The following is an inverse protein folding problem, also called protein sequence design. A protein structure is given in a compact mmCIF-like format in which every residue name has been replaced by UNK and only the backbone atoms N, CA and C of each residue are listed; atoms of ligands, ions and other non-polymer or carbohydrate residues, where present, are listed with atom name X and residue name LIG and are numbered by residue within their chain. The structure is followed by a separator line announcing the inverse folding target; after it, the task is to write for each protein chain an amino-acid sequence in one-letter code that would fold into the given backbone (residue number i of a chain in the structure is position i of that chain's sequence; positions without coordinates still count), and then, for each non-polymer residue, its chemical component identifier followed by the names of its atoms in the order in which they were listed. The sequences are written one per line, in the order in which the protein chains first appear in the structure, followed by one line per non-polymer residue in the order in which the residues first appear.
data_IF_356109116974
#
_entry.id   IF_356109116974
#
_cell.length_a   1.000
_cell.length_b   1.000
_cell.length_c   1.000
_cell.angle_alpha   90.00
_cell.angle_beta   90.00
_cell.angle_gamma   90.00
#
_symmetry.space_group_name_H-M   'P 1'
#
loop_
_entity.id
_entity.type
_entity.pdbx_description
1 polymer ?
#
# COMPACT_ATOMS: atom_id res chain seq x y z
N UNK A 1 -15.43 16.23 10.93
CA UNK A 1 -15.33 16.53 11.81
C UNK A 1 -14.17 17.43 12.31
N UNK A 2 -13.64 18.51 13.23
CA UNK A 2 -11.98 19.06 13.58
C UNK A 2 -12.34 19.95 13.48
N UNK A 3 -13.42 20.98 12.90
CA UNK A 3 -13.03 22.30 12.34
C UNK A 3 -13.94 23.10 13.83
N UNK A 4 -14.85 22.78 14.43
CA UNK A 4 -15.37 23.59 15.50
C UNK A 4 -14.97 23.09 17.01
N UNK A 5 -14.69 23.53 18.23
CA UNK A 5 -14.30 23.75 19.08
C UNK A 5 -15.72 22.49 19.89
N UNK A 6 -17.00 22.66 19.47
CA UNK A 6 -17.72 21.81 20.00
C UNK A 6 -17.55 20.21 20.52
N UNK A 7 -18.59 20.05 21.48
CA UNK A 7 -18.74 18.65 22.05
C UNK A 7 -18.59 17.74 21.00
N UNK A 8 -19.61 17.69 20.06
CA UNK A 8 -19.46 16.66 19.10
C UNK A 8 -18.47 16.35 17.67
N UNK A 9 -18.38 17.41 17.45
CA UNK A 9 -17.64 17.76 16.80
C UNK A 9 -15.56 16.84 17.22
N UNK A 10 -15.36 16.90 18.48
CA UNK A 10 -14.76 16.32 19.31
C UNK A 10 -14.67 15.13 19.45
N UNK A 11 -15.94 14.72 20.10
CA UNK A 11 -16.35 13.39 19.84
C UNK A 11 -16.19 12.49 18.52
N UNK A 12 -16.44 13.12 17.71
CA UNK A 12 -16.09 12.30 16.29
C UNK A 12 -14.94 12.49 15.68
N UNK A 13 -14.12 13.13 16.08
CA UNK A 13 -12.48 13.66 15.84
C UNK A 13 -12.09 12.63 16.00
N UNK A 14 -11.79 11.85 17.99
CA UNK A 14 -11.56 11.27 18.85
C UNK A 14 -11.99 9.61 18.17
N UNK A 15 -12.60 9.20 17.85
CA UNK A 15 -13.36 8.25 17.02
C UNK A 15 -12.36 7.90 15.64
N UNK A 16 -12.07 8.88 15.20
CA UNK A 16 -11.51 8.55 13.99
C UNK A 16 -10.06 8.75 14.44
N UNK A 17 -9.41 9.30 15.34
CA UNK A 17 -8.23 9.37 15.63
C UNK A 17 -7.85 7.23 16.19
N UNK A 18 -8.75 7.11 17.58
CA UNK A 18 -8.77 5.71 18.35
C UNK A 18 -8.60 4.94 16.95
N UNK A 19 -9.49 4.92 16.29
CA UNK A 19 -9.41 3.95 14.87
C UNK A 19 -7.89 3.64 13.99
N UNK A 20 -7.37 5.11 14.23
CA UNK A 20 -5.81 5.15 13.49
C UNK A 20 -5.07 5.02 14.09
N UNK A 21 -5.11 4.75 15.70
CA UNK A 21 -4.37 4.09 16.55
C UNK A 21 -4.43 2.84 16.47
N UNK A 22 -5.54 2.36 16.90
CA UNK A 22 -5.85 0.62 16.56
C UNK A 22 -5.19 0.36 15.35
N UNK A 23 -5.74 0.51 14.18
CA UNK A 23 -4.79 -0.21 13.05
C UNK A 23 -3.61 0.00 13.36
N UNK A 24 -2.71 1.01 13.60
CA UNK A 24 -1.15 1.44 13.75
C UNK A 24 -0.99 0.42 14.78
N UNK A 25 -1.14 0.25 15.59
CA UNK A 25 -1.55 -0.63 16.82
C UNK A 25 -1.05 -1.90 16.48
N UNK A 26 -2.21 -2.50 15.59
CA UNK A 26 -2.44 -3.73 15.20
C UNK A 26 -0.80 -4.36 14.12
N UNK A 27 -0.10 -3.22 13.73
CA UNK A 27 1.07 -3.34 12.60
C UNK A 27 2.20 -2.82 13.42
N UNK A 28 1.90 -2.97 14.48
CA UNK A 28 3.30 -2.32 15.26
C UNK A 28 3.94 -1.20 15.07
N UNK A 29 3.05 -0.50 14.26
CA UNK A 29 3.54 1.54 14.19
C UNK A 29 3.01 2.31 15.27
N UNK A 30 4.42 2.97 15.78
CA UNK A 30 3.80 3.81 17.05
C UNK A 30 3.32 5.36 16.31
N UNK A 31 3.75 5.23 15.03
CA UNK A 31 3.22 6.87 14.56
C UNK A 31 1.83 6.73 14.36
N UNK A 32 0.52 7.21 14.55
CA UNK A 32 -0.74 6.46 13.98
C UNK A 32 -0.66 7.31 13.08
N UNK A 33 -0.28 8.56 13.11
CA UNK A 33 -0.26 9.78 11.33
C UNK A 33 0.24 9.01 10.28
N UNK A 34 0.80 7.77 10.42
CA UNK A 34 1.26 7.15 9.17
C UNK A 34 0.15 6.17 8.44
N UNK A 35 -0.56 6.31 9.12
CA UNK A 35 -2.34 5.51 8.53
C UNK A 35 -3.03 6.73 8.18
N UNK A 36 -3.12 6.76 6.71
CA UNK A 36 -3.82 7.74 5.56
C UNK A 36 -5.65 6.51 5.76
N UNK A 37 -6.35 6.92 5.72
CA UNK A 37 -7.64 6.54 5.34
C UNK A 37 -8.00 6.63 4.01
N UNK A 38 -8.66 5.73 3.76
CA UNK A 38 -9.02 5.23 2.25
C UNK A 38 -10.83 4.78 2.20
N UNK A 39 -11.39 4.91 0.79
CA UNK A 39 -12.51 3.86 0.90
C UNK A 39 -12.45 2.87 0.64
N UNK A 40 -11.68 2.20 0.43
CA UNK A 40 -11.17 0.42 0.11
C UNK A 40 -9.79 0.48 -0.19
N UNK A 41 -9.05 -0.65 -0.60
CA UNK A 41 -7.99 -1.08 -0.56
C UNK A 41 -7.43 -0.34 -2.16
N UNK A 42 -8.54 -0.69 -3.00
CA UNK A 42 -8.40 0.56 -3.87
C UNK A 42 -7.70 1.37 -4.31
N UNK A 43 -8.79 2.19 -3.57
CA UNK A 43 -8.07 3.75 -3.34
C UNK A 43 -7.01 3.74 -2.52
N UNK A 44 -6.70 2.64 -1.50
CA UNK A 44 -4.96 2.76 -0.90
C UNK A 44 -4.33 2.69 -1.90
N UNK A 45 -4.41 1.60 -2.65
CA UNK A 45 -3.39 1.11 -3.60
C UNK A 45 -3.24 2.49 -4.74
N UNK A 46 -4.23 2.98 -4.99
CA UNK A 46 -3.90 3.99 -6.36
C UNK A 46 -3.62 5.15 -5.56
N UNK A 47 -3.52 5.66 -4.34
CA UNK A 47 -2.87 6.32 -3.75
C UNK A 47 -1.00 6.49 -3.46
N UNK A 48 -1.34 5.40 -3.53
CA UNK A 48 0.23 4.69 -3.69
C UNK A 48 0.84 4.47 -4.93
N UNK A 49 0.30 4.20 -5.70
CA UNK A 49 0.95 3.98 -7.24
C UNK A 49 1.45 5.18 -7.51
N UNK A 50 -0.09 5.71 -7.66
CA UNK A 50 -0.33 7.22 -8.74
C UNK A 50 1.03 8.47 -7.25
N UNK A 51 0.76 8.01 -5.85
CA UNK A 51 1.76 9.20 -5.56
C UNK A 51 3.23 8.65 -5.26
N UNK A 52 4.23 7.65 -5.92
CA UNK A 52 4.78 6.99 -5.93
C UNK A 52 5.55 7.42 -7.09
N UNK A 53 5.09 6.94 -8.06
CA UNK A 53 5.35 6.88 -9.43
C UNK A 53 5.61 8.54 -9.94
N UNK A 54 6.88 8.51 -11.29
CA UNK A 54 7.06 9.32 -12.31
C UNK A 54 7.04 9.29 -13.49
N UNK A 55 7.29 10.04 -14.69
CA UNK A 55 7.55 9.61 -16.03
C UNK A 55 8.69 9.20 -15.69
N UNK A 56 9.10 7.95 -16.55
CA UNK A 56 10.18 7.02 -16.96
C UNK A 56 10.51 6.51 -15.81
N UNK A 57 10.28 6.06 -14.52
CA UNK A 57 10.10 5.05 -13.54
C UNK A 57 9.89 3.50 -14.39
N UNK A 58 10.28 2.51 -13.83
CA UNK A 58 10.35 1.37 -13.94
C UNK A 58 9.48 0.38 -12.43
N UNK A 59 8.65 0.32 -12.76
CA UNK A 59 7.78 -1.09 -11.40
C UNK A 59 7.98 -2.61 -12.04
N UNK A 60 8.58 -3.10 -11.09
CA UNK A 60 8.08 -4.54 -10.31
C UNK A 60 6.69 -4.79 -10.04
N UNK A 61 6.19 -5.50 -10.70
CA UNK A 61 4.73 -6.46 -9.68
C UNK A 61 4.33 -8.09 -10.52
N UNK A 62 3.46 -8.21 -10.24
CA UNK A 62 3.45 -9.93 -9.95
C UNK A 62 1.99 -10.61 -10.93
N UNK A 63 2.10 -11.64 -12.00
CA UNK A 63 0.66 -11.77 -12.61
C UNK A 63 -0.70 -11.81 -11.19
N UNK A 64 0.09 -12.01 -10.30
CA UNK A 64 -1.32 -12.71 -9.65
C UNK A 64 -1.70 -11.86 -8.61
N UNK A 65 -1.61 -10.65 -8.92
CA UNK A 65 -2.09 -9.23 -8.63
C UNK A 65 -3.48 -9.10 -8.67
N UNK A 66 -4.38 -8.36 -7.45
CA UNK A 66 -5.72 -8.11 -7.72
C UNK A 66 -5.67 -6.81 -9.19
N UNK A 67 -7.09 -6.94 -9.92
CA UNK A 67 -6.85 -5.48 -10.44
C UNK A 67 -6.66 -4.39 -10.38
N UNK A 68 -6.87 -4.47 -8.89
CA UNK A 68 -6.62 -2.73 -8.32
C UNK A 68 -4.90 -2.27 -8.51
N UNK A 69 -4.13 -3.36 -8.73
CA UNK A 69 -2.71 -3.18 -8.99
C UNK A 69 -2.52 -3.49 -10.18
N UNK A 70 -3.07 -3.95 -11.19
CA UNK A 70 -2.81 -4.22 -12.44
C UNK A 70 -3.10 -3.11 -13.25
N UNK A 71 -4.44 -3.40 -13.29
CA UNK A 71 -5.24 -2.27 -13.97
C UNK A 71 -3.75 -0.76 -14.03
N UNK A 72 -4.00 -0.08 -12.55
CA UNK A 72 -3.12 1.36 -12.74
C UNK A 72 -2.46 1.15 -13.04
N UNK A 73 -1.43 -0.08 -12.65
CA UNK A 73 -0.16 0.30 -13.60
C UNK A 73 0.61 -0.60 -15.16
N UNK A 74 -0.88 -0.93 -15.69
CA UNK A 74 -1.25 -1.63 -17.04
C UNK A 74 -1.34 0.00 -17.76
N UNK A 75 -2.26 0.72 -17.42
CA UNK A 75 -2.59 2.32 -17.95
C UNK A 75 -1.38 2.84 -17.48
N UNK A 76 -0.63 3.11 -16.63
CA UNK A 76 0.55 3.90 -16.76
C UNK A 76 2.23 3.58 -17.69
N UNK A 77 1.88 2.33 -17.89
CA UNK A 77 2.61 1.67 -18.93
C UNK A 77 2.35 2.22 -20.32
N UNK A 78 0.92 1.42 -20.66
CA UNK A 78 0.67 1.63 -21.88
C UNK A 78 0.51 3.51 -22.47
N UNK A 79 0.10 4.37 -21.26
CA UNK A 79 0.47 5.88 -21.48
C UNK A 79 2.08 5.74 -21.89
N UNK A 80 2.95 5.48 -21.63
CA UNK A 80 4.23 5.30 -21.42
C UNK A 80 4.74 6.53 -20.56
N UNK A 81 3.70 6.23 -19.09
CA UNK A 81 4.45 7.08 -18.36
C UNK A 81 5.47 6.23 -17.40
N UNK A 82 5.18 4.74 -17.20
CA UNK A 82 6.31 4.23 -16.58
C UNK A 82 6.85 2.92 -17.79
N UNK A 83 7.60 2.10 -17.25
CA UNK A 83 7.65 0.65 -17.91
C UNK A 83 7.62 -0.33 -16.33
N UNK A 84 6.57 -1.14 -17.23
CA UNK A 84 6.60 -2.48 -16.18
C UNK A 84 7.26 -4.00 -16.29
N UNK A 85 7.48 -4.56 -15.26
CA UNK A 85 7.78 -5.62 -15.15
C UNK A 85 7.28 -6.55 -14.39
N UNK A 86 6.07 -7.89 -14.72
CA UNK A 86 5.30 -8.43 -14.14
C UNK A 86 6.00 -9.96 -14.03
N UNK A 87 6.26 -10.61 -12.96
CA UNK A 87 6.73 -11.34 -12.51
C UNK A 87 5.84 -12.89 -12.25
N UNK A 88 5.70 -13.91 -12.52
CA UNK A 88 5.28 -14.93 -12.88
C UNK A 88 5.25 -15.39 -11.49
N UNK A 89 4.12 -16.46 -11.16
CA UNK A 89 4.38 -17.10 -9.92
C UNK A 89 4.81 -18.57 -10.73
N UNK A 90 5.78 -19.21 -9.66
CA UNK A 90 6.39 -20.72 -9.58
C UNK A 90 5.20 -21.75 -9.76
N UNK A 91 5.27 -22.67 -10.18
CA UNK A 91 3.87 -24.06 -10.04
C UNK A 91 3.28 -23.96 -8.42
N UNK A 92 3.98 -23.45 -7.87
CA UNK A 92 3.26 -23.83 -6.27
C UNK A 92 2.16 -22.25 -6.00
N UNK A 93 2.42 -21.28 -6.89
CA UNK A 93 1.80 -20.17 -6.69
C UNK A 93 2.38 -19.00 -6.12
N UNK A 94 3.87 -19.29 -5.80
CA UNK A 94 4.90 -18.73 -5.03
C UNK A 94 5.58 -17.61 -6.48
N UNK A 95 5.92 -16.43 -5.85
CA UNK A 95 6.75 -15.29 -6.34
C UNK A 95 8.69 -15.59 -6.24
N UNK A 96 9.31 -15.82 -6.38
CA UNK A 96 10.63 -15.96 -5.56
C UNK A 96 11.61 -14.58 -5.57
N UNK A 97 11.88 -14.16 -4.57
CA UNK A 97 12.56 -12.78 -4.55
C UNK A 97 13.77 -12.95 -5.38
N UNK A 98 14.22 -13.91 -5.83
CA UNK A 98 15.34 -14.12 -6.70
C UNK A 98 14.90 -13.59 -8.13
N UNK A 99 14.04 -13.76 -8.67
CA UNK A 99 13.53 -13.35 -9.77
C UNK A 99 12.88 -12.02 -10.01
N UNK A 100 12.19 -10.83 -8.84
CA UNK A 100 11.84 -9.89 -8.75
C UNK A 100 13.43 -9.20 -8.57
N UNK A 101 14.68 -9.88 -7.74
CA UNK A 101 16.01 -9.33 -7.95
C UNK A 101 16.61 -8.97 -9.38
N UNK A 102 16.36 -10.06 -10.20
CA UNK A 102 16.78 -9.95 -11.27
C UNK A 102 16.17 -8.76 -12.85
N UNK A 103 14.75 -8.90 -11.94
CA UNK A 103 13.99 -7.74 -12.84
C UNK A 103 14.60 -6.24 -12.47
N UNK A 104 15.52 -6.06 -11.66
CA UNK A 104 15.62 -5.28 -10.79
C UNK A 104 16.53 -3.79 -11.72
N UNK A 105 15.98 -2.78 -12.29
CA UNK A 105 16.88 -2.14 -13.24
C UNK A 105 17.43 -0.83 -12.35
N UNK A 106 17.86 0.16 -13.82
CA UNK A 106 18.93 1.35 -12.89
C UNK A 106 17.79 2.31 -12.29
N UNK A 107 16.11 1.90 -13.13
CA UNK A 107 15.16 3.37 -13.19
C UNK A 107 13.45 2.71 -12.07
N UNK A 108 14.09 1.35 -11.71
CA UNK A 108 13.19 0.64 -10.80
C UNK A 108 12.83 1.65 -9.56
N UNK A 109 11.91 1.96 -9.07
CA UNK A 109 11.64 3.16 -8.38
C UNK A 109 10.55 2.03 -7.38
N UNK A 110 9.87 1.10 -7.84
CA UNK A 110 8.50 0.09 -7.01
C UNK A 110 8.81 -1.04 -7.43
N UNK A 111 8.54 -1.83 -6.28
CA UNK A 111 7.86 -2.92 -6.59
C UNK A 111 6.35 -3.55 -5.44
N UNK A 112 5.65 -3.46 -6.42
CA UNK A 112 4.03 -3.67 -6.41
C UNK A 112 3.81 -5.36 -6.16
N UNK A 113 3.34 -5.76 -4.68
CA UNK A 113 3.09 -7.40 -4.48
C UNK A 113 1.66 -7.61 -3.29
N UNK A 114 0.86 -8.48 -4.07
CA UNK A 114 -0.25 -9.36 -2.77
C UNK A 114 0.86 -9.90 -1.64
N UNK A 115 0.05 -9.63 -0.43
CA UNK A 115 0.31 -10.54 0.72
C UNK A 115 0.16 -11.91 0.13
N UNK A 116 -1.54 -12.15 -0.02
CA UNK A 116 -2.38 -13.33 -0.48
C UNK A 116 -3.11 -13.04 -1.98
N UNK A 117 -2.76 -13.77 -3.30
CA UNK A 117 -3.74 -13.63 -3.66
C UNK A 117 -5.11 -14.07 -4.08
N UNK A 118 -6.25 -13.77 -3.72
CA UNK A 118 -7.84 -13.98 -3.46
C UNK A 118 -8.60 -14.63 -4.47
N UNK A 119 -7.44 -15.54 -5.49
CA UNK A 119 -7.65 -15.89 -6.48
C UNK A 119 -6.59 -17.76 -6.27
N UNK A 120 -5.29 -17.64 -5.51
CA UNK A 120 -4.66 -18.99 -5.67
C UNK A 120 -4.83 -19.25 -4.43
N UNK A 121 -5.28 -18.27 -3.16
CA UNK A 121 -5.24 -18.33 -1.74
C UNK A 121 -4.01 -18.62 -1.18
N UNK A 122 -2.54 -18.27 -2.13
CA UNK A 122 -1.31 -18.93 -1.33
C UNK A 122 -0.72 -17.10 -0.73
N UNK A 123 0.10 -17.37 0.65
CA UNK A 123 0.70 -16.61 1.02
C UNK A 123 2.11 -16.32 0.65
N UNK A 124 2.41 -15.01 0.19
CA UNK A 124 4.00 -14.89 -0.52
C UNK A 124 4.84 -14.48 0.94
N UNK A 125 5.78 -15.00 0.76
CA UNK A 125 7.09 -14.30 1.10
C UNK A 125 7.75 -12.39 1.10
N UNK A 126 6.21 -12.28 1.56
CA UNK A 126 6.57 -10.73 1.44
C UNK A 126 8.02 -10.32 1.90
N UNK A 127 8.68 -11.02 3.17
CA UNK A 127 9.86 -10.54 3.88
C UNK A 127 10.70 -10.55 3.09
N UNK A 128 11.12 -11.60 2.02
CA UNK A 128 12.37 -11.82 1.36
C UNK A 128 11.98 -11.09 0.33
N UNK A 129 11.01 -10.45 -0.56
CA UNK A 129 11.03 -9.63 -1.58
C UNK A 129 11.04 -8.24 -1.05
N UNK A 130 10.98 -7.42 0.36
CA UNK A 130 11.26 -6.72 1.24
C UNK A 130 12.96 -6.61 1.69
N UNK A 131 13.57 -7.93 1.49
CA UNK A 131 14.92 -7.34 1.72
C UNK A 131 15.36 -7.34 0.20
N UNK A 132 15.05 -7.60 -0.66
CA UNK A 132 15.63 -6.87 -1.99
C UNK A 132 14.90 -5.93 -2.22
N UNK A 133 14.28 -5.15 -1.69
CA UNK A 133 13.45 -3.89 -2.06
C UNK A 133 14.79 -2.69 -0.66
N UNK A 134 14.87 -3.25 0.33
CA UNK A 134 15.84 -2.75 1.29
C UNK A 134 17.21 -2.67 0.42
N UNK A 135 17.93 -3.87 0.27
CA UNK A 135 19.27 -3.42 -0.35
C UNK A 135 19.65 -3.01 -1.76
N UNK A 136 18.17 -2.80 -2.46
CA UNK A 136 17.90 -1.82 -3.60
C UNK A 136 17.59 -0.20 -3.61
N UNK A 137 17.11 -0.20 -2.14
CA UNK A 137 16.62 1.13 -1.59
C UNK A 137 15.41 1.56 -2.75
N UNK A 138 14.29 0.25 -3.35
CA UNK A 138 13.20 0.79 -3.65
C UNK A 138 11.98 0.66 -3.14
N UNK A 139 11.24 1.55 -3.63
CA UNK A 139 9.88 1.29 -2.92
C UNK A 139 9.18 -0.15 -2.85
N UNK A 140 8.23 -0.19 -1.48
CA UNK A 140 8.19 -1.80 -1.58
C UNK A 140 6.34 -1.60 -0.60
N UNK A 141 5.09 -1.60 -1.97
CA UNK A 141 3.74 -1.79 -1.52
C UNK A 141 3.59 -3.41 -1.33
N UNK A 142 2.96 -3.41 -0.52
CA UNK A 142 2.01 -4.89 0.21
C UNK A 142 0.55 -4.18 -0.43
N UNK A 143 -0.03 -5.38 -1.05
CA UNK A 143 -1.67 -5.23 -1.09
C UNK A 143 -1.70 -6.83 0.20
N UNK A 144 -2.21 -5.62 1.49
CA UNK A 144 -2.71 -6.86 2.48
C UNK A 144 -4.09 -7.14 2.50
N UNK A 145 -5.05 -6.79 1.17
CA UNK A 145 -6.58 -7.40 0.82
C UNK A 145 -7.00 -8.55 1.81
N UNK A 146 -6.19 -9.47 1.51
CA UNK A 146 -6.78 -10.92 1.96
C UNK A 146 -5.81 -11.26 3.61
N UNK A 147 -5.14 -10.46 3.86
CA UNK A 147 -4.77 -10.85 5.29
C UNK A 147 -4.63 -10.22 6.63
N UNK A 148 -5.45 -8.58 5.90
CA UNK A 148 -5.51 -7.40 7.48
C UNK A 148 -6.42 -8.29 7.92
N UNK A 149 -6.69 -8.47 9.31
CA UNK A 149 -7.59 -9.17 9.90
C UNK A 149 -6.75 -10.78 10.42
N UNK A 150 -6.58 -11.14 9.41
CA UNK A 150 -6.74 -12.43 9.23
C UNK A 150 -4.91 -13.43 9.78
N UNK A 151 -3.79 -12.24 9.53
CA UNK A 151 -2.37 -13.14 9.46
C UNK A 151 -1.86 -11.71 10.22
N UNK A 152 -0.68 -11.65 10.94
CA UNK A 152 -0.73 -10.12 11.69
C UNK A 152 0.80 -9.80 10.47
N UNK A 153 0.30 -8.62 10.82
CA UNK A 153 0.73 -7.78 9.68
C UNK A 153 2.21 -7.05 10.61
N UNK A 154 3.46 -6.92 9.59
CA UNK A 154 4.75 -6.49 10.36
C UNK A 154 5.36 -5.87 9.23
N UNK A 155 4.73 -4.67 8.56
CA UNK A 155 5.54 -3.71 7.68
C UNK A 155 6.94 -3.68 7.92
N UNK A 156 7.20 -3.03 9.04
CA UNK A 156 8.21 -2.56 9.49
C UNK A 156 9.62 -4.06 9.27
N UNK A 157 8.84 -4.96 10.18
CA UNK A 157 9.87 -6.37 9.45
C UNK A 157 10.12 -7.19 8.07
N UNK A 158 9.38 -6.99 7.46
CA UNK A 158 9.06 -6.74 5.75
C UNK A 158 9.53 -6.06 5.16
N UNK A 159 10.25 -4.97 5.45
CA UNK A 159 10.68 -4.30 4.83
C UNK A 159 10.13 -3.66 3.41
N UNK A 160 8.46 -3.56 4.19
CA UNK A 160 7.99 -2.62 3.62
C UNK A 160 8.30 -1.39 3.41
N UNK A 161 7.61 -0.15 2.38
CA UNK A 161 7.34 1.06 2.75
C UNK A 161 5.74 1.87 2.66
N UNK A 162 4.90 1.15 2.31
CA UNK A 162 4.13 0.90 1.92
C UNK A 162 2.87 -0.52 2.04
N UNK A 163 1.66 -0.02 2.50
CA UNK A 163 0.73 -1.02 2.94
C UNK A 163 -0.03 -0.76 2.89
N UNK A 164 -1.22 -0.95 1.90
CA UNK A 164 -2.75 -0.93 1.68
C UNK A 164 -3.97 -2.62 2.26
N UNK A 165 -4.74 -1.52 2.75
CA UNK A 165 -5.64 -2.55 3.65
C UNK A 165 -7.32 -2.49 3.42
N UNK A 166 -7.86 -3.04 3.54
CA UNK A 166 -9.81 -2.85 3.61
C UNK A 166 -9.80 -2.93 5.11
N UNK A 167 -10.65 -1.81 5.41
CA UNK A 167 -11.66 -2.47 6.84
C UNK A 167 -12.90 -3.46 6.70
N UNK A 168 -13.28 -3.81 5.12
CA UNK A 168 -14.58 -4.50 5.21
C UNK A 168 -14.32 -6.08 4.89
N UNK A 169 -12.89 -6.50 5.27
CA UNK A 169 -12.87 -8.04 4.81
C UNK A 169 -12.38 -8.58 6.12
N UNK A 170 -11.07 -9.34 6.37
CA UNK A 170 -10.42 -9.44 7.93
C UNK A 170 -10.56 -9.03 9.49
N UNK A 171 -10.87 -7.65 8.56
CA UNK A 171 -10.96 -6.23 10.03
C UNK A 171 -12.83 -6.36 10.65
N UNK A 172 -13.47 -6.92 9.63
CA UNK A 172 -15.10 -6.93 9.86
C UNK A 172 -15.85 -5.63 10.25
N UNK A 173 -15.15 -4.75 9.46
CA UNK A 173 -15.45 -3.10 9.81
C UNK A 173 -16.22 -3.28 8.47
N UNK A 174 -17.01 -2.13 8.43
CA UNK A 174 -18.07 -1.54 7.43
C UNK A 174 -17.57 -1.36 5.60
N UNK A 175 -18.04 -1.40 5.17
CA UNK A 175 -18.20 -1.02 3.25
C UNK A 175 -17.81 0.26 3.30
N UNK A 176 -16.97 1.02 2.61
CA UNK A 176 -16.64 2.46 2.49
C UNK A 176 -15.21 2.79 3.01
N UNK A 177 -14.65 1.59 3.87
CA UNK A 177 -13.37 1.94 4.52
C UNK A 177 -12.25 1.39 4.54
N UNK A 178 -10.90 2.02 4.33
CA UNK A 178 -9.59 1.20 3.87
C UNK A 178 -8.13 1.91 4.71
N UNK A 179 -7.34 1.80 4.55
CA UNK A 179 -6.18 2.72 5.08
C UNK A 179 -4.99 2.09 4.41
N UNK A 180 -4.07 3.32 4.00
CA UNK A 180 -2.75 3.12 3.50
C UNK A 180 -2.25 3.43 4.79
N UNK A 181 -0.65 2.63 4.95
CA UNK A 181 0.32 2.92 6.31
C UNK A 181 1.00 3.06 4.64
N UNK A 182 1.70 4.33 5.46
CA UNK A 182 3.40 4.56 4.74
C UNK A 182 4.59 4.95 6.04
N UNK A 183 5.58 4.28 5.50
CA UNK A 183 6.56 4.42 6.02
C UNK A 183 7.10 5.84 6.67
N UNK A 184 7.75 6.19 7.39
CA UNK A 184 8.46 7.37 7.69
C UNK A 184 9.76 7.61 6.33
N UNK A 185 9.95 8.70 6.30
CA UNK A 185 10.19 9.31 5.00
C UNK A 185 10.23 8.94 3.73
N UNK A 186 9.04 8.50 3.76
CA UNK A 186 8.01 8.10 2.32
C UNK A 186 7.53 9.36 2.18
N UNK A 187 7.70 10.06 0.63
CA UNK A 187 6.94 10.89 0.40
C UNK A 187 5.75 10.75 -0.58
N UNK A 188 4.44 10.55 -1.15
CA UNK A 188 3.67 10.59 -2.08
C UNK A 188 3.30 11.87 -2.54
N UNK A 189 3.13 11.98 -3.64
CA UNK A 189 2.03 12.74 -4.22
C UNK A 189 0.61 12.99 -3.97
N UNK A 190 -0.10 14.13 -3.88
CA UNK A 190 -1.23 13.83 -3.23
C UNK A 190 -2.17 13.71 -4.53
N UNK A 191 -2.98 12.33 -4.69
CA UNK A 191 -4.18 11.89 -5.37
C UNK A 191 -5.04 13.04 -5.43
N UNK A 192 -5.36 13.92 -4.68
CA UNK A 192 -6.54 14.82 -4.74
C UNK A 192 -5.82 16.29 -3.94
N UNK A 193 -5.87 17.43 -4.60
CA UNK A 193 -6.04 18.90 -4.36
C UNK A 193 -6.87 19.39 -3.84
N UNK A 194 -6.57 20.63 -2.80
CA UNK A 194 -7.64 21.08 -2.78
C UNK A 194 -7.84 20.53 -1.24
N UNK A 195 -8.79 21.25 -0.49
CA UNK A 195 -9.45 21.35 0.94
C UNK A 195 -9.59 22.86 1.76
N UNK A 196 -9.31 23.21 2.93
CA UNK A 196 -8.87 24.29 3.84
C UNK A 196 -8.28 24.39 4.36
N UNK A 197 -7.14 24.79 4.49
CA UNK A 197 -5.68 24.89 4.84
C UNK A 197 -5.90 26.17 5.40
N UNK A 198 -4.88 26.82 6.64
CA UNK A 198 -4.61 27.97 7.46
C UNK A 198 -3.19 28.41 6.34
N UNK A 199 -2.68 27.78 5.50
CA UNK A 199 -1.76 28.03 4.12
C UNK A 199 -2.34 27.82 3.26
N UNK A 200 -2.85 28.36 2.48
CA UNK A 200 -2.93 28.57 0.50
C UNK A 200 -1.81 29.35 -0.21
N UNK A 201 -0.80 28.48 -0.54
CA UNK A 201 -0.11 29.20 -1.63
C UNK A 201 -0.72 28.97 -3.16
#
# INVERSE_FOLDING_TARGET
PGRAGHQLSLAAGRIVEECREQIAQMMGEKDASRIAFAMNTTDALNMAIHGALRTGDHVISTLIEHNSVLRPLSELSRSGIITLTLIPPDRNGRIQAQDVERAVTPRTRLVVMTHMSNVLGVTQDVAAVGRVCRRRKLLFLVDAAQTAGHIPLCPRTWGCTMLAMPGHKGLLGPHGTGALWVKEGVTLAPLRQGGTGSASE
#
